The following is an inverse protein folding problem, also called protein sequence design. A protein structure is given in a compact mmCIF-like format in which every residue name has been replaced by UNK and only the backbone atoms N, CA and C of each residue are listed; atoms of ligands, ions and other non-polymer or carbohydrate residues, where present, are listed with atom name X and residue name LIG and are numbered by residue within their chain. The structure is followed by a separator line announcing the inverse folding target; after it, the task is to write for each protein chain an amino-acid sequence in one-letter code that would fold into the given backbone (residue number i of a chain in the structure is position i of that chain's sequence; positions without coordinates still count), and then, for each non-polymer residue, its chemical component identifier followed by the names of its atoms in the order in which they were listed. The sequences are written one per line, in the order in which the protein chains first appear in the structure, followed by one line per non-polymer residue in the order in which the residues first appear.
data_IF_765661287304
#
_entry.id   IF_765661287304
#
_cell.length_a   1.000
_cell.length_b   1.000
_cell.length_c   1.000
_cell.angle_alpha   90.00
_cell.angle_beta   90.00
_cell.angle_gamma   90.00
#
_symmetry.space_group_name_H-M   'P 1'
#
loop_
_entity.id
_entity.type
_entity.pdbx_description
1 polymer ?
#
# COMPACT_ATOMS: atom_id res chain seq x y z
N UNK A 1 -14.92 58.68 28.47
CA UNK A 1 -14.53 56.91 27.48
C UNK A 1 -14.25 56.72 26.79
N UNK A 2 -12.75 56.55 26.25
CA UNK A 2 -12.50 56.36 25.26
C UNK A 2 -12.48 54.79 24.96
N UNK A 3 -13.16 54.35 24.14
CA UNK A 3 -13.41 53.33 24.17
C UNK A 3 -12.37 52.78 23.02
N UNK A 4 -11.12 52.17 23.70
CA UNK A 4 -10.34 51.28 23.35
C UNK A 4 -10.54 50.25 22.11
N UNK A 5 -10.16 50.73 20.50
CA UNK A 5 -10.68 50.05 19.84
C UNK A 5 -9.71 48.38 20.15
N UNK A 6 -10.19 47.31 20.07
CA UNK A 6 -9.60 46.27 20.29
C UNK A 6 -8.93 46.16 18.71
N UNK A 7 -7.13 45.62 18.91
CA UNK A 7 -6.87 45.48 17.51
C UNK A 7 -7.59 44.31 16.64
N UNK A 8 -7.48 44.77 15.50
CA UNK A 8 -8.40 43.51 14.16
C UNK A 8 -7.10 42.41 14.07
N UNK A 9 -7.69 41.25 14.90
CA UNK A 9 -6.97 40.16 14.86
C UNK A 9 -7.11 40.12 13.26
N UNK A 10 -5.52 39.73 12.93
CA UNK A 10 -5.62 38.45 11.76
C UNK A 10 -6.37 37.74 11.37
N UNK A 11 -6.98 37.53 10.07
CA UNK A 11 -8.21 36.57 10.02
C UNK A 11 -7.63 35.00 9.33
N UNK A 12 -7.21 34.39 10.22
CA UNK A 12 -6.84 32.83 10.12
C UNK A 12 -7.38 31.88 10.11
N UNK A 13 -7.19 30.66 8.79
CA UNK A 13 -7.78 29.78 8.86
C UNK A 13 -8.20 29.26 9.81
N UNK A 14 -8.53 29.30 10.51
CA UNK A 14 -9.45 27.68 12.07
C UNK A 14 -9.59 26.23 11.59
N UNK A 15 -9.09 25.55 11.89
CA UNK A 15 -9.52 23.95 12.15
C UNK A 15 -10.28 23.94 13.15
N UNK A 16 -10.63 22.31 12.90
CA UNK A 16 -11.86 22.03 13.59
C UNK A 16 -11.24 21.48 14.91
N UNK A 17 -12.05 21.52 15.93
CA UNK A 17 -11.77 21.64 17.22
C UNK A 17 -11.80 19.86 16.86
N UNK A 18 -10.87 19.40 17.96
CA UNK A 18 -10.44 18.12 18.10
C UNK A 18 -10.99 17.37 18.77
N UNK A 19 -11.91 17.99 19.54
CA UNK A 19 -12.84 17.33 20.29
C UNK A 19 -14.44 17.49 19.75
N UNK A 20 -14.30 17.75 18.91
CA UNK A 20 -15.31 17.79 18.64
C UNK A 20 -16.42 16.37 17.18
N UNK A 21 -17.53 16.06 18.13
CA UNK A 21 -18.03 15.05 17.81
C UNK A 21 -18.77 15.38 16.13
N UNK A 22 -18.43 14.90 15.05
CA UNK A 22 -19.01 14.84 13.98
C UNK A 22 -20.53 13.90 13.92
N UNK A 23 -21.39 14.04 13.94
CA UNK A 23 -22.44 13.56 13.36
C UNK A 23 -22.65 12.24 12.33
N UNK A 24 -21.99 12.78 11.49
CA UNK A 24 -21.23 11.96 10.46
C UNK A 24 -20.03 12.11 9.78
N UNK A 25 -18.86 11.13 10.74
CA UNK A 25 -18.02 10.96 10.50
C UNK A 25 -17.50 10.44 8.93
N UNK A 26 -16.56 11.43 8.57
CA UNK A 26 -16.48 10.99 7.14
C UNK A 26 -15.72 9.72 6.78
N UNK A 27 -16.07 8.80 6.23
CA UNK A 27 -15.67 7.55 5.35
C UNK A 27 -14.08 7.68 5.56
N UNK A 28 -13.28 6.63 5.48
CA UNK A 28 -11.73 6.65 5.22
C UNK A 28 -11.67 6.82 3.35
N UNK A 29 -12.76 6.85 2.90
CA UNK A 29 -12.88 6.88 1.60
C UNK A 29 -12.79 8.08 1.11
N UNK A 30 -13.31 9.09 1.70
CA UNK A 30 -13.00 10.42 1.61
C UNK A 30 -11.99 10.69 1.46
N UNK A 31 -10.83 10.74 2.50
CA UNK A 31 -9.53 10.83 2.83
C UNK A 31 -8.43 10.83 1.61
N UNK A 32 -8.90 9.55 0.94
CA UNK A 32 -8.19 9.28 -0.63
C UNK A 32 -8.77 9.49 -1.63
N UNK A 33 -7.75 10.29 -2.23
CA UNK A 33 -7.79 10.92 -3.29
C UNK A 33 -8.37 9.48 -4.59
N UNK A 34 -9.11 10.48 -5.39
CA UNK A 34 -9.73 8.93 -6.51
C UNK A 34 -8.50 8.41 -7.93
N UNK A 35 -7.44 9.29 -7.54
CA UNK A 35 -6.38 9.05 -8.37
C UNK A 35 -4.83 8.62 -7.37
N UNK A 36 -5.10 8.32 -5.87
CA UNK A 36 -4.43 7.75 -4.96
C UNK A 36 -3.96 6.27 -5.52
N UNK A 37 -2.31 6.38 -5.52
CA UNK A 37 -1.79 5.60 -5.97
C UNK A 37 -1.93 3.95 -4.86
N UNK A 38 -2.71 4.06 -4.12
CA UNK A 38 -2.98 2.85 -3.14
C UNK A 38 -4.27 2.45 -3.48
N UNK A 39 -5.26 3.43 -4.28
CA UNK A 39 -6.15 2.39 -5.25
C UNK A 39 -5.84 1.82 -6.57
N UNK A 40 -4.74 2.05 -7.05
CA UNK A 40 -3.94 0.87 -7.37
C UNK A 40 -3.45 -0.08 -7.19
N UNK A 41 -2.64 0.18 -6.60
CA UNK A 41 -2.06 -1.25 -5.30
C UNK A 41 -3.43 -2.37 -4.98
N UNK A 42 -4.79 -1.71 -4.54
CA UNK A 42 -6.23 -2.19 -4.00
C UNK A 42 -6.24 -3.13 -5.10
N UNK A 43 -6.67 -2.44 -6.29
CA UNK A 43 -7.16 -3.21 -7.90
C UNK A 43 -6.47 -4.25 -7.96
N UNK A 44 -5.10 -4.08 -7.88
CA UNK A 44 -4.13 -4.94 -8.59
C UNK A 44 -4.26 -6.41 -7.68
N UNK A 45 -4.36 -5.78 -6.23
CA UNK A 45 -4.10 -7.22 -5.58
C UNK A 45 -5.37 -7.77 -5.80
N UNK A 46 -6.76 -7.17 -5.77
CA UNK A 46 -7.88 -7.99 -5.92
C UNK A 46 -7.86 -8.90 -6.98
N UNK A 47 -7.51 -8.16 -8.26
CA UNK A 47 -7.07 -9.02 -9.23
C UNK A 47 -6.57 -10.55 -9.35
N UNK A 48 -5.70 -10.79 -8.46
CA UNK A 48 -4.78 -11.67 -8.32
C UNK A 48 -5.57 -12.37 -7.41
N UNK A 49 -5.76 -13.84 -8.57
CA UNK A 49 -6.07 -15.32 -7.50
C UNK A 49 -4.44 -15.52 -6.70
N UNK A 50 -4.87 -15.38 -5.94
CA UNK A 50 -3.76 -15.94 -4.46
C UNK A 50 -3.79 -17.34 -4.51
N UNK A 51 -5.09 -18.10 -4.53
CA UNK A 51 -5.24 -19.44 -4.31
C UNK A 51 -3.92 -20.26 -5.73
N UNK A 52 -4.45 -19.58 -6.62
CA UNK A 52 -3.85 -20.13 -7.68
C UNK A 52 -2.15 -19.88 -7.49
N UNK A 53 -1.37 -19.14 -7.10
CA UNK A 53 -0.45 -18.40 -6.54
C UNK A 53 0.21 -19.52 -5.10
N UNK A 54 -0.63 -20.24 -4.92
CA UNK A 54 -0.08 -20.91 -3.61
C UNK A 54 0.00 -20.07 -2.52
N UNK A 55 -0.69 -19.14 -2.39
CA UNK A 55 -0.93 -18.24 -1.29
C UNK A 55 -1.98 -18.88 -0.25
N UNK A 56 -1.78 -19.56 -0.26
CA UNK A 56 -2.77 -19.95 1.15
C UNK A 56 -3.00 -19.15 2.34
N UNK A 57 -4.07 -18.92 3.24
CA UNK A 57 -4.42 -18.16 4.68
C UNK A 57 -3.49 -19.16 5.28
N UNK A 58 -3.35 -18.44 6.86
CA UNK A 58 -2.62 -19.38 7.58
C UNK A 58 -3.23 -20.44 8.10
N UNK A 59 -2.45 -21.76 8.03
CA UNK A 59 -2.93 -22.38 8.70
C UNK A 59 -3.58 -22.10 9.86
N UNK A 60 -5.09 -22.19 9.95
CA UNK A 60 -6.27 -22.03 11.11
C UNK A 60 -5.41 -22.91 12.23
N UNK A 61 -4.80 -22.00 12.97
CA UNK A 61 -4.46 -22.80 14.79
C UNK A 61 -6.38 -22.48 15.36
N UNK A 62 -6.62 -23.57 15.37
CA UNK A 62 -8.29 -24.04 15.61
C UNK A 62 -8.89 -23.22 17.17
N UNK A 63 -7.27 -22.65 18.02
CA UNK A 63 -7.81 -22.17 19.24
C UNK A 63 -7.19 -20.67 19.24
N UNK A 64 -7.03 -20.03 18.44
CA UNK A 64 -6.77 -18.43 18.56
C UNK A 64 -7.31 -16.96 17.72
N UNK A 65 -6.81 -16.43 17.98
CA UNK A 65 -6.95 -14.89 16.71
C UNK A 65 -7.36 -15.24 15.69
N UNK A 66 -8.39 -14.94 14.64
CA UNK A 66 -8.38 -14.97 12.93
C UNK A 66 -7.06 -14.48 12.19
N UNK A 67 -6.86 -15.24 11.40
CA UNK A 67 -5.18 -14.91 10.99
C UNK A 67 -5.84 -13.90 9.46
N UNK A 68 -5.13 -12.47 9.53
CA UNK A 68 -5.11 -11.60 8.64
C UNK A 68 -5.28 -12.39 7.25
N UNK A 69 -6.21 -12.12 6.18
CA UNK A 69 -6.16 -12.36 4.78
C UNK A 69 -5.18 -11.77 3.95
N UNK A 70 -4.09 -13.07 3.41
CA UNK A 70 -3.01 -12.77 2.50
C UNK A 70 -2.86 -11.15 1.53
N UNK A 71 -4.21 -11.26 0.90
CA UNK A 71 -4.20 -9.95 0.28
C UNK A 71 -3.70 -8.74 1.09
N UNK A 72 -4.23 -8.82 2.17
CA UNK A 72 -3.99 -7.53 2.95
C UNK A 72 -2.16 -7.04 3.25
N UNK A 73 -1.64 -8.35 3.53
CA UNK A 73 -0.11 -8.53 3.95
C UNK A 73 0.63 -8.11 2.50
N UNK A 74 -0.20 -8.45 1.49
CA UNK A 74 0.47 -8.10 0.06
C UNK A 74 0.69 -6.59 0.05
N UNK A 75 -0.89 -6.14 0.22
CA UNK A 75 -0.67 -4.80 -0.16
C UNK A 75 0.17 -3.47 0.93
N UNK A 76 0.47 -4.22 1.53
CA UNK A 76 1.36 -3.54 3.24
C UNK A 76 2.43 -3.61 2.60
N UNK A 77 2.57 -4.65 1.76
CA UNK A 77 4.20 -4.48 1.33
C UNK A 77 4.33 -3.65 0.09
N UNK A 78 3.43 -3.87 -0.84
CA UNK A 78 2.88 -3.26 -2.33
C UNK A 78 3.32 -1.57 -2.08
N UNK A 79 2.74 -1.08 -1.01
CA UNK A 79 2.29 0.41 -0.35
C UNK A 79 3.94 0.35 0.30
N UNK A 80 4.69 -0.49 0.99
CA UNK A 80 6.09 -0.16 1.70
C UNK A 80 6.89 -0.14 0.63
N UNK A 81 6.99 -0.71 -1.09
CA UNK A 81 7.65 -0.86 -1.83
C UNK A 81 7.82 0.51 -2.48
N UNK A 82 6.40 0.78 -2.60
CA UNK A 82 6.13 2.20 -3.58
C UNK A 82 6.97 3.29 -2.71
N UNK A 83 7.16 3.16 -1.23
CA UNK A 83 7.12 4.85 -0.51
C UNK A 83 8.58 4.31 0.17
N UNK A 84 9.54 3.22 -0.16
CA UNK A 84 10.91 2.56 0.31
C UNK A 84 10.74 2.55 2.00
N UNK A 85 9.47 1.89 2.49
CA UNK A 85 9.53 1.44 3.81
C UNK A 85 9.75 0.39 4.12
N UNK A 86 11.64 0.60 4.40
CA UNK A 86 12.46 -0.94 4.45
C UNK A 86 12.22 -1.61 5.87
N UNK A 87 11.49 -1.78 6.52
CA UNK A 87 11.10 -2.93 8.35
C UNK A 87 9.74 -2.46 8.22
N UNK A 88 9.30 -4.06 9.15
CA UNK A 88 8.11 -4.48 9.16
C UNK A 88 7.78 -3.42 10.32
N UNK A 89 8.49 -3.19 11.09
CA UNK A 89 8.51 -2.58 12.50
C UNK A 89 8.17 -0.80 11.90
N UNK A 90 8.51 -0.08 10.71
CA UNK A 90 7.91 0.84 10.10
C UNK A 90 6.56 0.75 9.25
N UNK A 91 6.31 -0.35 9.16
CA UNK A 91 5.01 -0.63 7.99
C UNK A 91 4.00 -0.80 9.37
N UNK A 92 4.20 -1.42 10.20
CA UNK A 92 3.01 -1.63 11.59
C UNK A 92 2.83 0.11 12.00
N UNK A 93 3.74 1.13 12.13
CA UNK A 93 3.54 2.03 12.21
C UNK A 93 2.91 2.96 11.26
N UNK A 94 2.94 2.72 9.82
CA UNK A 94 2.57 3.64 9.04
C UNK A 94 0.70 3.30 9.42
N UNK A 95 0.80 1.77 9.67
CA UNK A 95 -0.56 1.35 9.02
C UNK A 95 -1.65 2.19 10.35
N UNK A 96 -0.86 2.41 11.29
CA UNK A 96 -1.59 3.23 12.73
C UNK A 96 -1.81 4.60 12.55
N UNK A 97 -0.79 5.95 11.70
CA UNK A 97 -0.46 6.96 11.22
C UNK A 97 -1.10 7.35 10.12
N UNK A 98 -1.05 6.46 8.91
CA UNK A 98 -0.93 7.07 7.99
C UNK A 98 -2.70 6.64 7.23
N UNK A 99 -3.19 7.68 7.10
CA UNK A 99 -4.47 7.55 6.41
C UNK A 99 -4.88 6.51 5.52
N UNK A 100 -3.62 6.55 4.06
CA UNK A 100 -3.53 5.85 2.94
C UNK A 100 -3.60 4.46 3.26
N UNK A 101 -2.88 3.76 4.44
CA UNK A 101 -2.78 2.43 5.05
C UNK A 101 -3.43 2.23 5.75
N UNK A 102 -4.30 3.26 6.56
CA UNK A 102 -5.87 2.91 7.32
C UNK A 102 -6.71 2.49 5.92
N UNK A 103 -7.01 3.43 5.06
CA UNK A 103 -8.09 2.97 3.80
C UNK A 103 -7.44 1.62 3.61
N UNK A 104 -6.14 1.37 2.94
CA UNK A 104 -5.42 0.34 2.13
C UNK A 104 -5.42 -1.06 3.28
N UNK A 105 -5.84 -1.07 4.67
CA UNK A 105 -5.71 -2.19 5.39
C UNK A 105 -7.69 -2.46 6.09
N UNK A 106 -8.22 -1.42 5.39
CA UNK A 106 -9.50 -1.52 6.05
C UNK A 106 -9.18 -1.21 7.29
N UNK A 107 -8.61 -0.12 8.06
CA UNK A 107 -8.56 0.01 9.38
C UNK A 107 -8.05 -1.31 10.34
N UNK A 108 -7.45 -2.47 9.87
CA UNK A 108 -6.61 -3.55 10.15
C UNK A 108 -5.53 -3.46 10.05
N UNK A 109 -4.95 -3.62 11.91
CA UNK A 109 -3.48 -3.10 11.99
C UNK A 109 -3.02 -4.61 12.46
N UNK A 110 -2.17 -5.39 11.44
CA UNK A 110 -1.44 -6.01 11.97
C UNK A 110 0.02 -5.38 12.34
N UNK A 111 0.39 -6.49 13.35
CA UNK A 111 1.90 -6.33 13.96
C UNK A 111 2.81 -7.08 12.91
N UNK A 112 3.81 -6.01 13.18
CA UNK A 112 5.74 -5.86 12.67
C UNK A 112 5.94 -7.75 12.41
N UNK A 113 5.92 -8.41 13.24
CA UNK A 113 5.52 -10.24 13.77
C UNK A 113 5.24 -10.89 12.33
N UNK A 114 3.44 -10.41 12.24
CA UNK A 114 2.94 -11.25 11.34
C UNK A 114 3.14 -10.73 9.87
N UNK A 115 3.67 -9.17 9.60
CA UNK A 115 4.01 -8.79 8.18
C UNK A 115 5.47 -9.68 8.37
N UNK A 116 6.17 -9.82 8.79
CA UNK A 116 7.94 -10.24 8.66
C UNK A 116 7.18 -12.25 8.17
N UNK A 117 6.49 -12.38 9.03
CA UNK A 117 6.49 -13.75 8.83
C UNK A 117 5.82 -14.29 7.38
N UNK A 118 4.69 -13.45 7.15
CA UNK A 118 4.18 -13.37 5.79
C UNK A 118 5.38 -13.28 4.82
N UNK A 119 6.39 -12.14 4.57
CA UNK A 119 7.66 -12.62 3.98
C UNK A 119 8.73 -13.76 3.80
N UNK A 120 9.16 -14.41 5.24
CA UNK A 120 9.74 -15.14 5.11
C UNK A 120 8.83 -16.58 4.53
N UNK A 121 7.47 -16.68 4.73
CA UNK A 121 6.44 -18.01 4.22
C UNK A 121 6.24 -18.20 2.74
N UNK A 122 6.74 -16.84 2.30
CA UNK A 122 6.16 -16.35 0.56
C UNK A 122 7.28 -15.47 -0.27
N UNK A 123 8.47 -16.15 0.07
CA UNK A 123 9.10 -15.41 -0.81
C UNK A 123 9.79 -15.23 -2.41
N UNK A 124 9.21 -16.39 -2.77
CA UNK A 124 9.36 -16.27 -4.26
C UNK A 124 8.35 -15.74 -4.78
N UNK A 125 6.86 -15.74 -4.31
CA UNK A 125 5.64 -15.17 -4.87
C UNK A 125 5.94 -13.78 -4.85
N UNK A 126 6.48 -13.32 -3.62
CA UNK A 126 5.99 -11.58 -3.22
C UNK A 126 6.89 -10.98 -4.40
N UNK A 127 8.38 -11.63 -4.81
CA UNK A 127 9.09 -10.98 -5.64
C UNK A 127 8.65 -11.35 -7.21
N UNK A 128 7.81 -12.41 -7.33
CA UNK A 128 6.88 -12.31 -8.66
C UNK A 128 5.79 -11.43 -8.60
N UNK A 129 4.61 -10.82 -7.52
CA UNK A 129 4.10 -10.62 -7.60
C UNK A 129 4.35 -8.87 -7.46
N UNK A 130 5.90 -9.03 -7.03
CA UNK A 130 6.13 -7.25 -7.30
C UNK A 130 7.15 -6.90 -8.40
N UNK A 131 7.44 -7.76 -8.91
CA UNK A 131 7.95 -7.58 -10.44
C UNK A 131 6.81 -7.65 -11.47
N UNK A 132 5.58 -8.28 -11.40
CA UNK A 132 4.45 -7.86 -11.91
C UNK A 132 3.64 -6.71 -11.92
N UNK A 133 3.77 -6.48 -10.82
CA UNK A 133 3.23 -4.66 -10.12
C UNK A 133 3.74 -3.35 -10.94
N UNK A 134 5.54 -3.78 -10.65
CA UNK A 134 6.14 -2.49 -11.35
C UNK A 134 5.89 -2.96 -12.65
N UNK A 135 6.04 -3.97 -13.15
CA UNK A 135 5.79 -3.95 -14.31
C UNK A 135 4.19 -3.05 -15.02
N UNK A 136 3.34 -3.71 -14.35
CA UNK A 136 2.02 -3.16 -14.48
C UNK A 136 2.49 -1.57 -14.29
N UNK A 137 2.73 -0.92 -13.23
CA UNK A 137 2.99 0.50 -12.90
C UNK A 137 3.60 1.34 -13.80
N UNK A 138 4.83 0.73 -14.53
CA UNK A 138 5.59 1.20 -15.76
C UNK A 138 4.37 1.64 -17.11
N UNK A 139 3.80 0.34 -17.15
CA UNK A 139 2.72 0.17 -18.70
C UNK A 139 1.99 1.66 -18.62
N UNK A 140 1.39 1.58 -17.44
CA UNK A 140 0.65 3.02 -17.28
C UNK A 140 1.48 4.01 -16.48
N UNK A 141 2.67 4.45 -16.85
CA UNK A 141 3.46 5.60 -16.15
C UNK A 141 3.28 6.26 -14.76
N UNK A 142 2.64 5.25 -13.84
CA UNK A 142 2.43 5.68 -12.77
C UNK A 142 4.13 5.79 -12.13
N UNK A 143 4.82 5.18 -12.38
CA UNK A 143 6.47 4.89 -11.70
C UNK A 143 7.25 6.51 -12.28
N UNK A 144 7.28 7.28 -13.32
CA UNK A 144 7.50 8.55 -13.98
C UNK A 144 7.44 9.51 -12.88
N UNK A 145 6.66 9.91 -11.96
CA UNK A 145 6.26 10.88 -11.37
C UNK A 145 5.48 11.89 -11.65
N UNK A 146 4.14 11.55 -12.77
CA UNK A 146 2.98 12.16 -13.25
C UNK A 146 2.18 10.79 -12.32
N UNK A 147 1.23 11.01 -11.63
CA UNK A 147 0.12 10.13 -11.69
C UNK A 147 -0.93 10.39 -12.42
N UNK A 148 -0.88 9.55 -13.45
CA UNK A 148 -1.86 9.63 -14.17
C UNK A 148 -3.34 8.50 -13.97
N UNK A 149 -4.17 9.66 -13.65
CA UNK A 149 -5.64 8.74 -12.94
C UNK A 149 -5.97 7.62 -13.77
N UNK A 150 -5.24 6.51 -12.85
CA UNK A 150 -5.66 5.18 -13.23
C UNK A 150 -7.14 4.66 -12.71
N UNK A 151 -8.32 4.55 -13.62
CA UNK A 151 -9.66 3.30 -13.06
C UNK A 151 -9.14 2.29 -12.49
N UNK A 152 -9.38 1.80 -11.56
CA UNK A 152 -9.11 0.41 -11.05
C UNK A 152 -10.00 -0.51 -11.80
N UNK A 153 -10.84 -0.29 -12.87
CA UNK A 153 -11.31 -0.90 -13.98
C UNK A 153 -10.36 -1.27 -15.14
N UNK A 154 -9.01 -0.37 -15.40
CA UNK A 154 -8.10 -0.47 -16.71
C UNK A 154 -7.07 -1.24 -16.15
N UNK A 155 -6.65 -1.13 -14.40
CA UNK A 155 -5.75 -2.37 -13.84
C UNK A 155 -6.29 -3.62 -14.11
N UNK A 156 -7.85 -3.96 -13.62
CA UNK A 156 -8.30 -5.02 -13.52
C UNK A 156 -7.69 -6.19 -14.98
N UNK A 157 -8.58 -4.65 -16.11
CA UNK A 157 -8.26 -5.48 -17.62
C UNK A 157 -7.41 -5.59 -18.05
N UNK A 158 -6.09 -5.15 -17.16
CA UNK A 158 -4.95 -5.14 -17.66
C UNK A 158 -3.98 -6.81 -16.94
N UNK A 159 -4.36 -6.64 -15.52
CA UNK A 159 -3.91 -7.55 -14.49
C UNK A 159 -4.33 -8.59 -15.41
N UNK A 160 -5.25 -9.09 -16.27
CA UNK A 160 -5.21 -10.47 -17.03
C UNK A 160 -4.19 -10.76 -17.98
N UNK A 161 -4.04 -9.37 -18.25
CA UNK A 161 -3.71 -9.41 -19.84
C UNK A 161 -1.44 -9.80 -19.41
N UNK A 162 -1.40 -9.81 -18.44
CA UNK A 162 0.41 -9.98 -18.42
C UNK A 162 1.47 -10.48 -18.95
N UNK A 163 1.14 -10.92 -20.42
CA UNK A 163 1.47 -11.57 -21.37
C UNK A 163 2.01 -9.96 -22.58
N UNK A 164 0.83 -9.02 -22.66
CA UNK A 164 1.26 -8.19 -23.39
C UNK A 164 2.38 -7.28 -22.94
N UNK A 165 2.22 -7.12 -21.70
CA UNK A 165 2.88 -5.97 -21.16
C UNK A 165 4.50 -6.38 -20.92
N UNK A 166 5.08 -7.78 -20.88
CA UNK A 166 6.42 -8.62 -21.26
C UNK A 166 7.16 -7.56 -22.60
N UNK A 167 5.90 -7.70 -23.77
CA UNK A 167 6.50 -7.45 -25.12
C UNK A 167 7.42 -6.14 -25.33
N UNK A 168 7.04 -4.96 -24.53
CA UNK A 168 7.93 -3.51 -24.76
C UNK A 168 8.65 -3.16 -24.04
N UNK A 169 8.74 -4.24 -22.88
CA UNK A 169 9.96 -3.94 -22.28
C UNK A 169 11.06 -4.70 -22.61
N UNK A 170 12.54 -3.92 -22.60
CA UNK A 170 13.84 -4.77 -22.92
C UNK A 170 14.22 -5.56 -21.37
N UNK A 171 15.13 -6.41 -22.29
CA UNK A 171 15.84 -7.32 -21.24
C UNK A 171 16.44 -6.40 -20.22
N UNK A 172 16.93 -5.40 -19.92
CA UNK A 172 17.81 -4.17 -19.39
C UNK A 172 16.64 -4.16 -18.29
N UNK A 173 15.62 -3.48 -18.78
CA UNK A 173 14.68 -2.99 -18.18
C UNK A 173 14.36 -4.37 -16.74
N UNK A 174 13.89 -4.99 -17.67
CA UNK A 174 13.82 -6.23 -16.11
C UNK A 174 14.84 -6.65 -15.67
N UNK A 175 16.06 -6.80 -15.92
CA UNK A 175 17.22 -7.18 -14.61
C UNK A 175 17.34 -5.95 -13.87
N UNK A 176 17.02 -4.42 -13.95
CA UNK A 176 16.76 -3.55 -13.59
C UNK A 176 16.00 -3.39 -12.20
N UNK A 177 14.63 -3.75 -12.50
CA UNK A 177 13.70 -4.04 -11.61
C UNK A 177 13.69 -5.14 -10.93
N UNK A 178 14.08 -6.37 -10.83
CA UNK A 178 14.87 -7.13 -10.23
C UNK A 178 15.78 -7.09 -9.22
N UNK A 179 16.70 -6.29 -9.58
CA UNK A 179 17.59 -5.86 -8.57
C UNK A 179 17.51 -4.91 -7.99
N UNK A 180 16.23 -3.94 -7.86
CA UNK A 180 15.79 -3.34 -6.92
C UNK A 180 14.84 -4.00 -6.39
N UNK A 181 13.98 -4.60 -6.82
CA UNK A 181 13.04 -5.79 -5.79
C UNK A 181 14.42 -6.65 -4.49
N UNK A 182 15.30 -7.35 -5.58
CA UNK A 182 16.10 -8.17 -4.25
C UNK A 182 16.92 -7.14 -3.26
N UNK A 183 16.70 -6.12 -3.73
CA UNK A 183 17.68 -4.96 -2.66
C UNK A 183 16.37 -4.48 -1.43
N UNK A 184 15.30 -4.42 -2.13
CA UNK A 184 14.33 -4.04 -0.81
C UNK A 184 13.98 -5.16 -0.19
N UNK A 185 14.03 -6.13 -0.74
CA UNK A 185 13.42 -8.02 -0.03
C UNK A 185 14.77 -7.98 1.24
N UNK A 186 16.52 -7.52 0.27
CA UNK A 186 17.30 -8.35 1.01
C UNK A 186 17.14 -6.72 2.35
N UNK A 187 17.24 -5.87 1.88
CA UNK A 187 16.88 -4.49 3.30
C UNK A 187 15.46 -4.57 4.33
N UNK A 188 14.43 -5.56 3.99
CA UNK A 188 13.69 -5.50 4.87
C UNK A 188 14.15 -6.75 6.06
N UNK A 189 14.39 -7.99 5.01
CA UNK A 189 15.31 -8.93 5.77
C UNK A 189 16.15 -8.39 7.12
N UNK A 190 16.91 -7.51 6.65
CA UNK A 190 18.02 -7.19 7.69
C UNK A 190 17.55 -6.00 8.71
N UNK A 191 16.45 -4.78 8.65
CA UNK A 191 15.96 -4.57 9.21
C UNK A 191 15.32 -5.50 10.26
N UNK A 192 14.52 -6.52 9.84
CA UNK A 192 13.88 -7.34 10.89
C UNK A 192 15.20 -8.32 11.98
N UNK A 193 16.24 -8.61 11.38
CA UNK A 193 16.71 -9.49 12.59
C UNK A 193 17.54 -8.48 13.38
N UNK A 194 17.24 -6.88 13.04
CA UNK A 194 17.96 -6.02 14.30
C UNK A 194 17.09 -5.76 15.23
#
# INVERSE_FOLDING_TARGET
HRLTKRPKMPNYKEGLNRNQQLLFPPSLDEYVDENNSVRAIDSYVDSIDLAALGIFTCKGVSDGQPAYHPALLLKIYLYGYLNSIRSSRKLEREIKRNVEMMWLCEGLTPGYKTIANFRKDNPSVLKQLFRDFVMLCRSVDLIDGEVVAIDGAFLRANASKNQLISEKMTRKDMESVDEKIREYMSSLEYSDTC
#
